data_IF_043892312506
#
_entry.id   IF_043892312506
#
_cell.length_a   1.000
_cell.length_b   1.000
_cell.length_c   1.000
_cell.angle_alpha   90.00
_cell.angle_beta   90.00
_cell.angle_gamma   90.00
#
_symmetry.space_group_name_H-M   'P 1'
#
loop_
_entity.id
_entity.type
_entity.pdbx_description
1 polymer ?
#
# COMPACT_ATOMS: atom_id res chain seq x y z
N UNK A 1 -19.73 57.74 40.43
CA UNK A 1 -21.10 56.89 41.64
C UNK A 1 -22.22 56.48 40.13
N UNK A 2 -22.73 55.56 40.10
CA UNK A 2 -24.05 55.00 40.34
C UNK A 2 -23.68 53.17 39.67
N UNK A 3 -24.01 52.28 40.50
CA UNK A 3 -23.55 51.20 40.04
C UNK A 3 -24.78 49.97 39.44
N UNK A 4 -24.50 49.08 39.43
CA UNK A 4 -25.70 47.62 38.83
C UNK A 4 -26.73 48.04 38.14
N UNK A 5 -26.79 46.89 37.23
CA UNK A 5 -26.75 45.66 37.32
C UNK A 5 -27.41 45.09 36.64
N UNK A 6 -26.64 43.52 36.28
CA UNK A 6 -26.48 42.50 35.49
C UNK A 6 -28.22 42.02 34.68
N UNK A 7 -28.38 41.67 33.63
CA UNK A 7 -28.62 40.00 33.10
C UNK A 7 -29.41 39.94 31.85
N UNK A 8 -28.75 39.44 31.12
CA UNK A 8 -29.74 38.36 30.69
C UNK A 8 -28.44 37.41 29.72
N UNK A 9 -28.34 35.94 30.51
CA UNK A 9 -27.50 35.36 29.36
C UNK A 9 -28.30 34.60 28.32
N UNK A 10 -27.87 34.41 27.40
CA UNK A 10 -28.69 33.06 26.11
C UNK A 10 -27.24 32.65 25.79
N UNK A 11 -27.46 31.65 26.16
CA UNK A 11 -26.70 30.44 25.39
C UNK A 11 -27.14 30.40 24.60
N UNK A 12 -26.77 30.30 23.17
CA UNK A 12 -27.06 29.54 21.84
C UNK A 12 -25.89 28.40 21.53
N UNK A 13 -26.81 27.28 22.42
CA UNK A 13 -25.62 25.90 21.82
C UNK A 13 -26.35 25.90 20.24
N UNK A 14 -25.56 26.05 19.26
CA UNK A 14 -25.72 25.66 17.84
C UNK A 14 -25.10 24.20 17.81
N UNK A 15 -25.87 23.37 18.30
CA UNK A 15 -26.11 21.57 17.36
C UNK A 15 -25.59 21.70 16.55
N UNK A 16 -24.65 21.65 16.05
CA UNK A 16 -24.31 21.49 14.56
C UNK A 16 -24.53 19.91 14.42
N UNK A 17 -25.60 19.61 13.68
CA UNK A 17 -25.51 18.08 12.95
C UNK A 17 -24.59 17.92 12.35
N UNK A 18 -23.92 17.45 12.39
CA UNK A 18 -23.06 16.25 11.56
C UNK A 18 -23.66 15.56 10.67
N UNK A 19 -24.00 15.31 9.49
CA UNK A 19 -24.79 14.60 7.99
C UNK A 19 -23.61 13.72 8.62
N UNK A 20 -23.73 12.67 9.07
CA UNK A 20 -22.96 11.77 8.48
C UNK A 20 -23.55 10.76 7.28
N UNK A 21 -23.18 10.82 6.30
CA UNK A 21 -23.57 10.64 4.97
C UNK A 21 -23.21 9.12 4.93
N UNK A 22 -23.50 8.16 3.86
CA UNK A 22 -23.26 6.30 4.30
C UNK A 22 -21.89 6.70 3.96
N UNK A 23 -20.90 6.05 4.78
CA UNK A 23 -19.55 5.38 4.79
C UNK A 23 -19.60 4.68 3.54
N UNK A 24 -19.98 4.30 2.39
CA UNK A 24 -19.73 3.15 1.39
C UNK A 24 -18.83 2.41 1.91
N UNK A 25 -19.39 1.09 2.53
CA UNK A 25 -18.54 0.24 2.81
C UNK A 25 -17.41 -0.44 2.03
N UNK A 26 -16.45 -0.33 1.24
CA UNK A 26 -16.18 -0.59 0.61
C UNK A 26 -15.54 -2.39 0.43
N UNK A 27 -16.26 -2.91 -0.03
CA UNK A 27 -16.60 -4.32 0.00
C UNK A 27 -14.85 -5.18 -0.63
N UNK A 28 -14.14 -5.27 0.21
CA UNK A 28 -12.74 -5.77 0.66
C UNK A 28 -12.82 -6.19 -1.29
N UNK A 29 -11.70 -5.65 -2.10
CA UNK A 29 -11.28 -6.66 -3.40
C UNK A 29 -11.33 -7.82 -2.75
N UNK A 30 -11.84 -8.71 -3.82
CA UNK A 30 -11.37 -10.30 -3.09
C UNK A 30 -10.41 -10.94 -3.22
N UNK A 31 -9.71 -10.33 -3.47
CA UNK A 31 -7.95 -10.70 -3.94
C UNK A 31 -7.53 -9.67 -3.54
N UNK A 32 -6.14 -9.49 -2.59
CA UNK A 32 -5.13 -8.67 -1.95
C UNK A 32 -6.08 -7.82 -0.69
N UNK A 33 -5.40 -6.91 -0.57
CA UNK A 33 -4.08 -6.18 -1.09
C UNK A 33 -2.52 -7.46 -0.42
N UNK A 34 -1.95 -6.75 -1.20
CA UNK A 34 -0.91 -8.00 -0.52
C UNK A 34 -0.21 -7.15 0.46
N UNK A 35 0.72 -7.73 0.64
CA UNK A 35 1.82 -7.50 1.98
C UNK A 35 3.30 -7.43 1.11
N UNK A 36 3.88 -6.81 1.52
CA UNK A 36 5.66 -6.58 0.41
C UNK A 36 6.74 -6.71 1.42
N UNK A 37 7.17 -7.49 1.54
CA UNK A 37 8.65 -7.45 2.29
C UNK A 37 10.47 -7.15 1.46
N UNK A 38 10.66 -6.55 1.78
CA UNK A 38 12.04 -6.36 1.04
C UNK A 38 13.40 -6.68 1.74
N UNK A 39 14.34 -6.47 0.99
CA UNK A 39 15.71 -6.27 1.57
C UNK A 39 16.52 -5.88 0.14
N UNK A 40 17.86 -5.39 0.51
CA UNK A 40 18.54 -5.00 -0.55
C UNK A 40 19.60 -6.06 -0.24
N UNK A 41 19.95 -7.16 -1.62
CA UNK A 41 21.20 -7.47 -1.75
C UNK A 41 22.30 -7.24 -2.74
N UNK A 42 22.96 -8.27 -3.07
CA UNK A 42 24.15 -8.10 -3.90
C UNK A 42 23.86 -9.32 -5.26
N UNK A 43 23.52 -8.01 -6.22
CA UNK A 43 23.45 -9.05 -7.62
C UNK A 43 24.66 -9.72 -8.16
N UNK A 44 25.39 -8.82 -8.47
CA UNK A 44 26.78 -8.91 -8.29
C UNK A 44 27.48 -7.90 -8.06
N UNK A 45 29.10 -8.14 -8.09
CA UNK A 45 30.26 -7.00 -7.80
C UNK A 45 30.30 -5.90 -7.84
N UNK A 46 29.23 -5.51 -8.78
CA UNK A 46 29.24 -4.31 -9.33
C UNK A 46 27.60 -3.67 -9.48
N UNK A 47 26.45 -4.83 -8.75
CA UNK A 47 25.27 -4.19 -9.14
C UNK A 47 24.85 -4.76 -8.06
N UNK A 48 23.53 -4.02 -7.11
CA UNK A 48 22.75 -4.12 -6.31
C UNK A 48 21.72 -4.86 -7.01
N UNK A 49 20.76 -5.38 -5.73
CA UNK A 49 18.99 -6.03 -6.23
C UNK A 49 18.04 -5.18 -5.05
N UNK A 50 16.70 -5.14 -5.19
CA UNK A 50 15.71 -5.34 -4.32
C UNK A 50 15.35 -6.74 -4.49
N UNK A 51 15.00 -7.77 -3.14
CA UNK A 51 14.91 -8.61 -3.44
C UNK A 51 13.75 -8.89 -1.97
N UNK A 52 12.84 -10.22 -2.29
CA UNK A 52 12.04 -9.72 -1.34
C UNK A 52 10.66 -11.18 -1.57
N UNK A 53 9.86 -10.78 -1.09
CA UNK A 53 8.60 -11.40 -1.06
C UNK A 53 6.97 -10.71 -1.07
N UNK A 54 5.90 -11.12 -1.98
CA UNK A 54 4.83 -10.48 -2.16
C UNK A 54 4.19 -11.50 -1.63
N UNK A 55 3.72 -11.36 -0.34
CA UNK A 55 2.45 -12.38 0.40
C UNK A 55 0.93 -11.86 -0.01
N UNK A 56 0.49 -13.22 -0.57
CA UNK A 56 -0.99 -12.68 -0.24
C UNK A 56 -1.92 -13.90 0.56
N UNK A 57 -2.34 -12.71 1.35
CA UNK A 57 -3.06 -13.29 2.47
C UNK A 57 -5.18 -13.27 2.10
N UNK A 58 -4.98 -13.16 1.04
CA UNK A 58 -6.66 -13.23 0.59
C UNK A 58 -6.55 -14.64 -0.17
N UNK A 59 -7.99 -14.69 -0.30
CA UNK A 59 -8.48 -16.22 -1.06
C UNK A 59 -8.54 -16.28 -2.24
N UNK A 60 -7.44 -15.44 -3.00
CA UNK A 60 -7.76 -15.64 -4.77
C UNK A 60 -6.22 -16.43 -4.94
N UNK A 61 -5.85 -17.64 -5.76
CA UNK A 61 -4.78 -17.60 -6.48
C UNK A 61 -4.45 -16.48 -7.50
N UNK A 62 -3.37 -15.82 -6.89
CA UNK A 62 -2.92 -14.63 -8.52
C UNK A 62 -1.39 -14.90 -9.34
N UNK A 63 -1.81 -14.69 -10.43
CA UNK A 63 -0.54 -14.80 -11.32
C UNK A 63 0.00 -13.47 -12.34
N UNK A 64 1.32 -13.44 -12.56
CA UNK A 64 1.36 -12.97 -13.44
C UNK A 64 1.55 -11.52 -12.53
N UNK A 65 2.05 -11.42 -11.06
CA UNK A 65 2.22 -10.02 -10.82
C UNK A 65 3.58 -9.83 -10.42
N UNK A 66 2.75 -7.99 -11.03
CA UNK A 66 3.85 -7.18 -11.71
C UNK A 66 4.41 -6.05 -10.32
N UNK A 67 5.08 -5.75 -9.72
CA UNK A 67 5.69 -4.70 -8.77
C UNK A 67 5.98 -3.17 -9.58
N UNK A 68 6.44 -2.01 -8.87
CA UNK A 68 6.59 -0.99 -8.82
C UNK A 68 7.63 -1.12 -7.77
N UNK A 69 8.82 -0.49 -7.85
CA UNK A 69 10.05 -0.23 -6.72
C UNK A 69 10.18 1.46 -7.38
N UNK A 70 10.65 1.63 -6.43
CA UNK A 70 10.32 3.07 -6.43
C UNK A 70 12.16 3.85 -4.99
N UNK A 71 12.68 4.03 -6.05
CA UNK A 71 14.14 4.71 -5.28
C UNK A 71 13.99 5.98 -4.74
N UNK A 72 14.25 6.06 -3.27
CA UNK A 72 13.67 7.66 -3.25
C UNK A 72 14.95 8.20 -2.43
N UNK A 73 15.20 9.41 -2.31
CA UNK A 73 16.35 10.19 -1.75
C UNK A 73 16.34 10.81 -0.68
N UNK A 74 17.10 11.44 0.72
CA UNK A 74 16.86 11.48 1.59
C UNK A 74 15.79 12.35 2.05
N UNK A 75 15.07 13.44 0.92
CA UNK A 75 13.86 13.90 1.41
C UNK A 75 12.56 12.88 0.97
N UNK A 76 13.08 11.67 0.50
CA UNK A 76 11.43 11.02 0.23
C UNK A 76 11.15 10.90 -0.94
N UNK A 77 11.76 11.57 -2.04
CA UNK A 77 11.57 12.19 -3.76
C UNK A 77 11.69 11.08 -4.66
N UNK A 78 10.68 10.45 -5.43
CA UNK A 78 11.70 9.38 -6.21
C UNK A 78 12.76 10.08 -7.18
N UNK A 79 13.86 9.05 -7.15
CA UNK A 79 14.98 9.52 -8.12
C UNK A 79 15.23 8.13 -9.03
N UNK A 80 14.36 7.57 -9.05
CA UNK A 80 14.35 5.84 -9.93
C UNK A 80 13.53 5.02 -9.91
N UNK A 81 12.71 4.46 -10.89
CA UNK A 81 11.68 3.91 -11.15
C UNK A 81 11.93 2.80 -11.99
N UNK A 82 12.21 1.32 -11.11
CA UNK A 82 11.82 -0.24 -11.84
C UNK A 82 10.42 -0.68 -12.00
N UNK A 83 10.65 -1.74 -12.88
CA UNK A 83 9.01 -2.54 -12.80
C UNK A 83 9.61 -4.21 -12.61
N UNK A 84 9.27 -4.96 -12.22
CA UNK A 84 9.30 -6.50 -11.86
C UNK A 84 8.69 -7.22 -11.47
N UNK A 85 8.76 -8.67 -11.40
CA UNK A 85 8.28 -9.76 -11.47
C UNK A 85 7.60 -10.59 -10.45
N UNK A 86 6.92 -11.08 -9.77
CA UNK A 86 6.92 -11.76 -8.65
C UNK A 86 6.71 -13.48 -9.54
N UNK A 87 7.90 -14.46 -8.95
CA UNK A 87 8.11 -15.40 -9.73
C UNK A 87 7.09 -16.85 -9.39
N UNK A 88 6.32 -16.67 -10.56
CA UNK A 88 5.06 -17.42 -10.66
C UNK A 88 3.95 -17.59 -9.87
N UNK A 89 2.81 -18.47 -9.88
CA UNK A 89 1.97 -18.26 -9.22
C UNK A 89 2.05 -17.94 -7.29
N UNK A 90 0.54 -16.84 -6.92
CA UNK A 90 1.01 -16.89 -5.60
C UNK A 90 -0.55 -17.53 -5.01
N UNK A 91 -0.60 -18.59 -4.39
CA UNK A 91 -2.00 -19.07 -3.94
C UNK A 91 -2.59 -18.74 -3.04
N UNK A 92 -3.76 -18.69 -2.49
CA UNK A 92 -4.15 -18.46 -1.08
C UNK A 92 -3.08 -18.49 0.17
N UNK A 93 -2.69 -17.83 0.91
CA UNK A 93 -2.18 -17.67 2.11
C UNK A 93 -1.00 -17.75 2.01
N UNK A 94 -0.15 -17.59 0.75
CA UNK A 94 1.27 -18.05 0.23
C UNK A 94 2.18 -16.33 -0.08
N UNK A 95 3.37 -16.75 -0.48
CA UNK A 95 4.26 -15.77 -0.97
C UNK A 95 4.50 -16.33 -2.02
N UNK A 96 5.13 -15.47 -2.83
CA UNK A 96 5.96 -15.06 -4.05
C UNK A 96 7.14 -14.34 -3.93
N UNK A 97 8.06 -15.24 -4.46
CA UNK A 97 9.56 -14.26 -4.07
C UNK A 97 9.74 -13.75 -5.23
N UNK A 98 10.71 -12.32 -5.25
CA UNK A 98 11.16 -11.30 -6.56
C UNK A 98 12.31 -11.11 -6.44
N UNK A 99 13.23 -10.42 -7.24
CA UNK A 99 14.33 -9.93 -7.18
C UNK A 99 14.40 -9.29 -8.69
N UNK A 100 14.80 -7.83 -8.41
CA UNK A 100 14.68 -6.65 -9.13
C UNK A 100 16.06 -6.14 -9.15
N UNK A 101 16.88 -6.29 -10.40
CA UNK A 101 18.36 -5.46 -10.50
C UNK A 101 18.01 -3.66 -10.11
N UNK A 102 18.88 -3.04 -9.14
CA UNK A 102 18.98 -2.07 -8.86
C UNK A 102 19.37 -0.90 -10.08
N UNK A 103 18.90 0.14 -10.41
CA UNK A 103 19.23 0.80 -12.03
C UNK A 103 19.95 2.22 -11.58
N UNK A 104 19.50 2.52 -10.36
CA UNK A 104 19.91 3.67 -9.57
C UNK A 104 21.16 4.19 -8.67
N UNK A 105 21.92 5.07 -8.77
CA UNK A 105 22.86 5.06 -7.87
C UNK A 105 22.63 5.23 -6.55
N UNK A 106 23.48 5.23 -5.81
CA UNK A 106 22.77 5.33 -4.21
C UNK A 106 21.91 5.90 -3.53
N UNK A 107 20.42 5.00 -3.63
CA UNK A 107 19.33 5.53 -2.71
C UNK A 107 19.07 5.85 -1.26
N UNK A 108 18.14 6.34 -0.60
CA UNK A 108 18.02 6.67 0.87
C UNK A 108 17.27 5.47 1.40
N UNK A 109 16.26 5.33 0.24
CA UNK A 109 15.45 4.45 0.23
C UNK A 109 14.75 3.30 -0.59
N UNK A 110 13.71 2.50 -0.50
CA UNK A 110 12.68 2.00 -1.45
C UNK A 110 11.32 2.14 -1.20
N UNK A 111 10.37 2.34 -1.94
CA UNK A 111 9.16 2.09 -2.15
C UNK A 111 8.64 0.92 -3.20
N UNK A 112 8.00 -0.26 -2.30
CA UNK A 112 7.66 -1.56 -3.32
C UNK A 112 6.04 -2.00 -3.25
N UNK A 113 5.56 -1.60 -4.58
CA UNK A 113 3.69 -1.92 -4.65
C UNK A 113 3.54 -2.89 -5.36
N UNK A 114 2.62 -3.85 -4.93
CA UNK A 114 1.87 -4.98 -6.20
C UNK A 114 1.58 -3.52 -6.88
N UNK A 115 0.78 -3.85 -8.59
CA UNK A 115 0.58 -2.88 -9.37
C UNK A 115 -0.51 -3.66 -9.98
N UNK A 116 -0.35 -4.80 -10.53
CA UNK A 116 -1.14 -5.96 -11.30
C UNK A 116 -1.25 -6.95 -10.86
N UNK A 117 -2.08 -7.94 -11.10
CA UNK A 117 -1.72 -9.13 -11.40
C UNK A 117 -3.37 -9.86 -12.32
N UNK A 118 -3.11 -11.10 -12.11
CA UNK A 118 -4.21 -12.18 -12.70
C UNK A 118 -4.53 -12.81 -11.69
N UNK A 119 -5.82 -12.89 -11.44
CA UNK A 119 -6.64 -14.06 -10.99
C UNK A 119 -6.96 -15.21 -11.38
N UNK A 120 -6.41 -16.59 -11.23
CA UNK A 120 -5.80 -17.45 -11.96
C UNK A 120 -7.38 -18.83 -10.93
N UNK A 121 -7.59 -18.13 -9.89
CA UNK A 121 -9.07 -18.62 -9.09
C UNK A 121 -9.40 -18.04 -7.81
N UNK A 122 -10.60 -17.74 -7.88
CA UNK A 122 -10.83 -16.85 -6.80
C UNK A 122 -11.66 -17.63 -5.78
N UNK A 123 -12.48 -16.90 -4.49
CA UNK A 123 -12.83 -17.59 -3.38
C UNK A 123 -13.80 -18.86 -4.01
N UNK A 124 -13.80 -20.12 -3.46
CA UNK A 124 -14.93 -20.92 -3.71
C UNK A 124 -16.62 -20.10 -3.71
N UNK A 125 -16.42 -20.54 -4.98
CA UNK A 125 -17.98 -20.11 -5.24
C UNK A 125 -17.85 -18.97 -6.35
N UNK A 126 -17.25 -18.54 -7.13
CA UNK A 126 -16.78 -17.54 -8.09
C UNK A 126 -17.19 -17.12 -9.85
N UNK A 127 -17.48 -18.93 -9.65
CA UNK A 127 -17.89 -19.38 -11.20
C UNK A 127 -19.03 -19.29 -11.93
#
# INVERSE_FOLDING_TARGET
>A
MRRARALRATVAVLLGAALAGPAAAQTPAPCGPFRVEWNQGELSPTAGKLEGFVYNDSACSVADVRIHVVAVDGQGQPIAETMGWVFGDIPPGTRGYFAVPLTSGPAAGYRVNVVSFDEVSGPAGSR
#
